data_IF_907720382732
#
_entry.id   IF_907720382732
#
_cell.length_a   1.000
_cell.length_b   1.000
_cell.length_c   1.000
_cell.angle_alpha   90.00
_cell.angle_beta   90.00
_cell.angle_gamma   90.00
#
_symmetry.space_group_name_H-M   'P 1'
#
loop_
_entity.id
_entity.type
_entity.pdbx_description
1 polymer ?
#
# COMPACT_ATOMS: atom_id res chain seq x y z
N UNK A 1 3.87 22.79 26.39
CA UNK A 1 3.74 22.65 25.18
C UNK A 1 3.33 21.13 24.74
N UNK A 2 2.96 21.02 23.49
CA UNK A 2 2.32 20.25 22.88
C UNK A 2 3.26 19.15 22.47
N UNK A 3 3.65 17.50 22.45
CA UNK A 3 4.70 16.47 22.40
C UNK A 3 4.50 16.36 20.78
N UNK A 4 3.54 16.91 20.50
CA UNK A 4 3.74 16.66 18.82
C UNK A 4 3.92 18.12 17.98
N UNK A 5 4.56 17.84 16.72
CA UNK A 5 4.28 18.88 15.89
C UNK A 5 3.26 19.18 15.28
N UNK A 6 3.23 20.11 14.34
CA UNK A 6 1.88 20.49 13.25
C UNK A 6 1.89 18.73 12.16
N UNK A 7 2.65 18.79 11.47
CA UNK A 7 2.87 17.79 10.34
C UNK A 7 2.10 16.23 10.96
N UNK A 8 3.20 16.36 12.25
CA UNK A 8 2.80 15.32 13.13
C UNK A 8 1.35 14.79 13.25
N UNK A 9 0.83 16.02 14.19
CA UNK A 9 -0.60 15.88 14.80
C UNK A 9 -1.62 15.88 13.19
N UNK A 10 -1.11 16.16 12.36
CA UNK A 10 -2.41 16.69 10.60
C UNK A 10 -2.15 15.13 10.65
N UNK A 11 -0.94 14.15 10.50
CA UNK A 11 -0.40 12.66 10.04
C UNK A 11 -1.98 12.16 11.35
N UNK A 12 -1.45 12.08 12.83
CA UNK A 12 -2.42 11.28 13.67
C UNK A 12 -3.55 11.72 13.40
N UNK A 13 -4.56 12.83 13.03
CA UNK A 13 -5.59 13.00 13.03
C UNK A 13 -6.49 12.21 11.45
N UNK A 14 -5.91 13.09 10.55
CA UNK A 14 -5.84 12.98 9.02
C UNK A 14 -5.70 11.29 8.86
N UNK A 15 -5.48 10.29 9.36
CA UNK A 15 -4.84 9.12 8.63
C UNK A 15 -6.38 8.15 8.64
N UNK A 16 -6.35 8.06 10.16
CA UNK A 16 -7.85 7.72 10.72
C UNK A 16 -9.19 8.14 9.79
N UNK A 17 -9.53 9.56 9.73
CA UNK A 17 -10.60 9.70 8.82
C UNK A 17 -10.25 9.59 7.79
N UNK A 18 -9.22 10.04 7.11
CA UNK A 18 -8.87 9.15 5.52
C UNK A 18 -9.67 7.77 5.51
N UNK A 19 -8.97 6.67 6.33
CA UNK A 19 -9.25 5.50 7.08
C UNK A 19 -10.96 5.41 6.35
N UNK A 20 -11.84 6.24 7.51
CA UNK A 20 -12.70 6.01 7.74
C UNK A 20 -13.70 6.55 6.31
N UNK A 21 -13.49 7.62 5.71
CA UNK A 21 -13.59 7.84 4.69
C UNK A 21 -13.63 6.76 3.29
N UNK A 22 -12.46 6.11 3.07
CA UNK A 22 -12.07 5.50 2.34
C UNK A 22 -13.02 4.17 2.59
N UNK A 23 -13.60 3.13 3.29
CA UNK A 23 -14.15 2.51 4.13
C UNK A 23 -15.48 2.66 3.33
N UNK A 24 -15.94 3.95 3.60
CA UNK A 24 -17.44 4.46 3.06
C UNK A 24 -17.43 4.69 1.58
N UNK A 25 -15.81 5.33 1.30
CA UNK A 25 -16.19 5.98 -0.16
C UNK A 25 -16.07 4.32 -1.67
N UNK A 26 -15.59 3.53 -1.15
CA UNK A 26 -15.27 2.30 -2.12
C UNK A 26 -16.95 1.45 -2.55
N UNK A 27 -17.50 1.31 -1.29
CA UNK A 27 -19.02 1.00 -1.32
C UNK A 27 -19.74 1.90 -1.90
N UNK A 28 -19.51 3.21 -1.62
CA UNK A 28 -20.99 4.40 -2.14
C UNK A 28 -20.64 4.46 -3.57
N UNK A 29 -19.25 4.70 -4.46
CA UNK A 29 -19.13 4.64 -5.64
C UNK A 29 -19.54 3.35 -6.60
N UNK A 30 -18.94 2.09 -6.02
CA UNK A 30 -19.55 1.05 -6.52
C UNK A 30 -20.80 0.26 -6.67
N UNK A 31 -21.64 1.13 -5.61
CA UNK A 31 -22.84 1.01 -5.78
C UNK A 31 -23.34 2.14 -6.25
N UNK A 32 -23.08 3.32 -6.54
CA UNK A 32 -23.48 4.57 -7.51
C UNK A 32 -23.22 4.31 -8.78
N UNK A 33 -21.93 3.89 -9.23
CA UNK A 33 -21.45 3.59 -10.49
C UNK A 33 -21.55 1.47 -10.66
N UNK A 34 -20.81 1.32 -12.09
CA UNK A 34 -20.65 0.24 -12.21
C UNK A 34 -19.75 -0.19 -11.33
N UNK A 35 -19.47 -1.78 -11.08
CA UNK A 35 -18.32 -2.07 -10.30
C UNK A 35 -16.78 -1.32 -10.83
N UNK A 36 -16.65 -1.43 -12.01
CA UNK A 36 -15.45 -0.92 -12.66
C UNK A 36 -15.18 0.50 -12.57
N UNK A 37 -15.89 1.17 -13.08
CA UNK A 37 -16.14 3.08 -12.60
C UNK A 37 -15.28 2.78 -11.41
N UNK A 38 -16.57 2.90 -10.83
CA UNK A 38 -16.65 2.63 -9.11
C UNK A 38 -15.32 2.59 -8.11
N UNK A 39 -14.67 1.38 -8.47
CA UNK A 39 -13.54 1.21 -8.37
C UNK A 39 -12.33 1.94 -9.02
N UNK A 40 -12.13 2.39 -9.90
CA UNK A 40 -11.33 3.44 -10.77
C UNK A 40 -11.24 4.56 -10.50
N UNK A 41 -12.73 5.52 -9.87
CA UNK A 41 -12.60 6.80 -9.60
C UNK A 41 -11.94 6.36 -7.90
N UNK A 42 -12.33 5.86 -7.41
CA UNK A 42 -11.76 5.39 -5.72
C UNK A 42 -10.48 5.39 -5.41
N UNK A 43 -9.39 4.33 -6.12
CA UNK A 43 -8.46 4.40 -6.61
C UNK A 43 -7.65 5.29 -7.07
N UNK A 44 -8.14 6.29 -8.11
CA UNK A 44 -7.66 7.58 -8.04
C UNK A 44 -7.81 8.99 -7.17
N UNK A 45 -8.99 8.64 -6.66
CA UNK A 45 -8.93 9.19 -5.30
C UNK A 45 -8.00 9.14 -4.41
N UNK A 46 -7.91 7.87 -3.71
CA UNK A 46 -6.89 7.14 -3.08
C UNK A 46 -5.75 7.28 -3.43
N UNK A 47 -5.19 7.22 -4.41
CA UNK A 47 -3.63 7.15 -5.04
C UNK A 47 -3.43 8.41 -5.19
N UNK A 48 -4.16 9.31 -5.77
CA UNK A 48 -3.61 10.33 -6.71
C UNK A 48 -3.84 11.44 -5.49
N UNK A 49 -5.28 11.79 -4.61
CA UNK A 49 -4.90 12.84 -4.30
C UNK A 49 -5.03 12.49 -2.52
N UNK A 50 -4.86 11.52 -2.00
CA UNK A 50 -4.83 10.76 -1.06
C UNK A 50 -3.18 10.27 -0.64
N UNK A 51 -2.64 9.28 -1.57
CA UNK A 51 -1.02 8.63 -1.10
C UNK A 51 -0.71 9.67 -1.61
N UNK A 52 -0.24 10.30 -3.04
CA UNK A 52 0.38 11.48 -3.49
C UNK A 52 0.02 12.50 -2.93
N UNK A 53 -0.76 13.24 -3.24
CA UNK A 53 -1.35 14.31 -3.10
C UNK A 53 -1.10 14.64 -1.18
N UNK A 54 -1.66 14.20 -0.68
CA UNK A 54 -1.06 14.32 0.70
C UNK A 54 0.01 14.18 1.49
N UNK A 55 0.62 12.80 1.06
CA UNK A 55 1.71 12.49 1.51
C UNK A 55 3.07 13.36 0.88
N UNK A 56 3.01 13.79 -0.14
CA UNK A 56 4.10 15.18 -0.97
C UNK A 56 3.86 15.69 0.32
N UNK A 57 2.27 16.36 0.21
CA UNK A 57 2.60 17.67 0.80
C UNK A 57 2.83 17.48 2.32
N UNK A 58 2.68 16.31 3.33
CA UNK A 58 3.45 16.43 4.95
C UNK A 58 4.66 15.47 4.43
N UNK A 59 5.64 15.43 3.48
CA UNK A 59 6.87 14.95 3.10
C UNK A 59 7.75 16.28 2.57
N UNK A 60 6.66 17.17 2.04
CA UNK A 60 7.63 17.26 0.97
C UNK A 60 8.77 17.24 0.22
N UNK A 61 8.89 17.80 -1.52
CA UNK A 61 9.39 17.17 -2.32
C UNK A 61 11.13 17.54 -2.55
N UNK A 62 11.42 18.37 -1.26
CA UNK A 62 12.94 18.10 -0.66
C UNK A 62 13.75 16.70 0.01
N UNK A 63 12.44 16.43 0.44
CA UNK A 63 12.60 15.00 1.36
C UNK A 63 12.60 13.90 1.11
N UNK A 64 12.31 13.71 -0.82
CA UNK A 64 11.90 12.64 -1.64
C UNK A 64 13.10 12.08 -1.73
N UNK A 65 14.03 12.79 -1.83
CA UNK A 65 15.67 12.50 -2.53
C UNK A 65 16.07 11.66 -1.70
N UNK A 66 16.14 11.98 -0.25
CA UNK A 66 16.18 10.87 1.51
C UNK A 66 15.51 9.68 1.52
N UNK A 67 14.32 10.18 1.68
CA UNK A 67 13.45 8.67 1.53
C UNK A 67 13.87 8.07 0.76
N UNK A 68 14.02 7.72 -0.20
CA UNK A 68 14.46 6.91 -1.80
C UNK A 68 15.93 7.07 -1.97
N UNK A 69 16.91 7.16 -1.05
CA UNK A 69 17.94 7.14 -0.89
C UNK A 69 18.38 5.20 -0.96
N UNK A 70 18.66 4.94 -1.32
CA UNK A 70 19.33 3.09 -1.05
C UNK A 70 20.17 3.16 -0.03
N UNK A 71 19.25 2.11 0.93
CA UNK A 71 20.10 2.25 2.18
C UNK A 71 21.35 1.07 1.89
N UNK A 72 22.55 1.64 2.29
CA UNK A 72 23.69 1.04 2.52
C UNK A 72 23.83 -0.13 3.58
N UNK A 73 24.53 -1.40 3.21
CA UNK A 73 24.08 -2.49 2.64
C UNK A 73 23.10 -3.28 3.26
N UNK A 74 22.07 -3.36 2.57
CA UNK A 74 21.07 -4.50 2.78
C UNK A 74 21.66 -5.80 3.51
N UNK A 75 21.60 -5.88 4.49
CA UNK A 75 22.03 -7.28 5.31
C UNK A 75 20.64 -8.54 5.12
N UNK A 76 21.43 -9.39 4.94
CA UNK A 76 20.10 -10.60 4.38
C UNK A 76 19.08 -10.56 5.22
N UNK A 77 18.46 -10.39 6.52
CA UNK A 77 17.34 -10.10 6.77
C UNK A 77 16.73 -8.88 6.24
N UNK A 78 17.32 -7.67 5.91
CA UNK A 78 16.45 -6.60 5.07
C UNK A 78 15.99 -7.35 4.09
N UNK A 79 16.84 -8.00 3.80
CA UNK A 79 16.87 -8.45 1.37
C UNK A 79 15.72 -9.36 1.96
N UNK A 80 15.54 -10.40 2.81
CA UNK A 80 14.53 -11.28 3.38
C UNK A 80 12.91 -10.44 3.45
N UNK A 81 13.32 -9.29 3.92
CA UNK A 81 12.01 -8.74 4.41
C UNK A 81 11.42 -8.17 3.27
N UNK A 82 12.53 -7.81 2.21
CA UNK A 82 11.52 -7.35 0.59
C UNK A 82 11.30 -8.23 0.11
N UNK A 83 11.94 -9.14 -0.04
CA UNK A 83 12.01 -10.62 -0.98
C UNK A 83 10.78 -11.33 -0.45
N UNK A 84 10.77 -11.50 0.42
CA UNK A 84 10.30 -12.56 1.46
C UNK A 84 8.18 -12.90 0.47
N UNK A 85 7.78 -11.82 0.97
CA UNK A 85 6.05 -11.29 0.54
C UNK A 85 6.02 -11.60 -1.20
N UNK A 86 7.14 -10.83 -2.12
CA UNK A 86 7.40 -10.82 -3.38
C UNK A 86 7.34 -12.26 -4.26
N UNK A 87 8.08 -13.26 -3.31
CA UNK A 87 7.97 -15.34 -3.86
C UNK A 87 6.82 -15.66 -3.23
N UNK A 88 6.10 -15.71 -1.92
CA UNK A 88 5.17 -16.15 -1.50
C UNK A 88 3.51 -15.49 -2.53
N UNK A 89 3.80 -14.51 -2.87
CA UNK A 89 2.72 -13.87 -3.63
C UNK A 89 2.60 -14.56 -4.84
N UNK A 90 3.65 -14.83 -5.46
CA UNK A 90 4.19 -15.33 -6.83
C UNK A 90 3.54 -17.04 -6.38
N UNK A 91 3.72 -17.81 -5.89
CA UNK A 91 3.27 -18.96 -5.57
C UNK A 91 1.76 -19.06 -5.14
N UNK A 92 1.39 -18.03 -4.29
CA UNK A 92 0.25 -18.29 -4.04
C UNK A 92 -1.04 -17.45 -5.10
N UNK A 93 -0.30 -16.78 -5.44
CA UNK A 93 -1.44 -15.61 -6.42
C UNK A 93 -1.07 -15.62 -8.06
N UNK A 94 0.35 -15.71 -8.56
CA UNK A 94 0.76 -15.66 -9.69
C UNK A 94 0.71 -16.99 -10.46
N UNK A 95 1.32 -18.02 -10.01
CA UNK A 95 1.72 -19.34 -10.65
C UNK A 95 0.13 -20.06 -10.73
N UNK A 96 -0.88 -20.08 -10.02
CA UNK A 96 -2.13 -20.64 -10.46
C UNK A 96 -2.78 -20.16 -11.66
N UNK A 97 -2.33 -18.70 -12.07
CA UNK A 97 -3.33 -18.42 -13.18
C UNK A 97 -2.29 -17.56 -14.54
N UNK A 98 -1.31 -18.33 -13.91
CA UNK A 98 0.11 -17.77 -15.01
C UNK A 98 -0.62 -18.22 -16.69
N UNK A 99 -0.90 -19.69 -16.79
CA UNK A 99 -1.42 -20.00 -18.01
C UNK A 99 -2.85 -19.46 -19.06
N UNK A 100 -3.33 -18.47 -18.16
CA UNK A 100 -4.85 -17.57 -18.43
C UNK A 100 -4.31 -16.02 -18.69
N UNK A 101 -3.31 -15.67 -18.49
CA UNK A 101 -2.49 -14.65 -18.59
C UNK A 101 -2.47 -14.06 -20.55
N UNK A 102 -3.26 -12.79 -19.90
CA UNK A 102 -3.29 -12.38 -21.32
C UNK A 102 -2.05 -11.05 -21.54
N UNK A 103 -1.41 -10.83 -22.81
CA UNK A 103 -0.45 -9.70 -22.36
C UNK A 103 -1.34 -8.51 -21.88
N UNK A 104 -2.16 -7.93 -22.13
CA UNK A 104 -3.30 -6.96 -22.14
C UNK A 104 -3.10 -7.02 -20.42
N UNK A 105 -3.85 -8.16 -19.46
CA UNK A 105 -3.68 -7.95 -18.11
C UNK A 105 -2.27 -7.74 -17.94
N UNK A 106 -1.34 -8.45 -18.29
CA UNK A 106 0.13 -8.14 -17.89
C UNK A 106 0.50 -7.00 -17.37
N UNK A 107 0.29 -5.91 -18.47
CA UNK A 107 0.95 -4.85 -19.34
C UNK A 107 -0.31 -3.48 -18.03
N UNK A 108 -1.38 -3.87 -17.91
CA UNK A 108 -2.42 -3.32 -16.66
C UNK A 108 -1.95 -3.34 -15.61
N UNK A 109 -2.17 -4.68 -14.69
CA UNK A 109 -1.38 -5.59 -13.66
C UNK A 109 0.24 -4.36 -13.49
N UNK A 110 0.79 -4.30 -14.18
CA UNK A 110 2.03 -4.29 -14.02
C UNK A 110 1.63 -2.63 -13.83
N UNK A 111 1.25 -1.55 -14.55
CA UNK A 111 1.01 -0.11 -14.44
C UNK A 111 0.40 0.28 -13.47
N UNK A 112 -0.80 -0.59 -12.51
CA UNK A 112 -1.43 -0.49 -11.19
C UNK A 112 -0.58 -0.78 -10.17
N UNK A 113 0.76 -2.09 -10.67
CA UNK A 113 1.53 -2.47 -9.49
C UNK A 113 2.43 -1.40 -9.44
N UNK A 114 3.37 -0.38 -9.96
CA UNK A 114 4.11 0.56 -10.06
C UNK A 114 2.91 1.55 -9.22
N UNK A 115 2.12 2.05 -10.14
CA UNK A 115 1.28 3.34 -9.21
C UNK A 115 0.86 3.21 -7.74
N UNK A 116 0.45 1.66 -7.59
CA UNK A 116 0.14 1.86 -6.02
C UNK A 116 1.17 1.91 -5.45
N UNK A 117 2.32 0.98 -5.34
CA UNK A 117 3.26 0.39 -4.44
C UNK A 117 3.92 1.99 -4.22
N UNK A 118 4.30 2.97 -5.22
CA UNK A 118 4.88 3.90 -5.25
C UNK A 118 4.24 4.81 -4.53
N UNK A 119 2.43 5.21 -4.47
CA UNK A 119 2.19 6.07 -3.44
C UNK A 119 1.70 5.56 -2.42
N UNK A 120 1.47 4.20 -2.33
CA UNK A 120 1.19 3.62 -1.12
C UNK A 120 2.18 3.87 -0.26
N UNK A 121 3.31 3.40 -0.62
CA UNK A 121 4.85 3.20 0.04
C UNK A 121 5.39 4.80 0.86
N UNK A 122 4.83 5.88 -0.17
CA UNK A 122 4.86 7.18 0.38
C UNK A 122 4.65 8.03 1.54
N UNK A 123 2.88 7.27 1.29
CA UNK A 123 2.25 7.53 2.43
C UNK A 123 2.51 7.07 3.80
N UNK A 124 1.97 5.67 3.26
CA UNK A 124 1.97 5.06 4.88
C UNK A 124 3.53 4.61 5.78
N UNK A 125 4.13 4.30 4.75
CA UNK A 125 5.79 4.57 5.27
C UNK A 125 6.43 5.87 5.19
N UNK A 126 6.92 6.47 4.29
CA UNK A 126 7.14 7.80 3.82
C UNK A 126 6.84 8.59 4.88
N UNK A 127 6.15 8.94 4.81
CA UNK A 127 5.13 10.14 5.43
C UNK A 127 5.86 10.09 7.28
N UNK A 128 5.27 8.59 7.65
CA UNK A 128 5.15 8.01 9.06
C UNK A 128 6.91 7.50 9.96
N UNK A 129 7.58 7.55 8.44
CA UNK A 129 8.96 7.08 9.21
C UNK A 129 9.68 8.43 9.45
N UNK A 130 9.58 9.69 8.31
CA UNK A 130 10.35 10.67 8.12
C UNK A 130 9.39 11.65 9.29
N UNK A 131 8.50 11.75 10.32
CA UNK A 131 8.12 12.51 10.68
C UNK A 131 7.89 11.26 12.37
N UNK A 132 8.10 10.59 12.40
CA UNK A 132 8.22 9.74 13.25
C UNK A 132 9.67 8.92 13.70
N UNK A 133 10.88 9.26 13.51
CA UNK A 133 11.83 8.45 13.00
C UNK A 133 12.15 7.60 14.02
N UNK A 134 11.85 7.82 15.40
CA UNK A 134 12.95 7.29 16.51
C UNK A 134 11.56 6.37 17.25
N UNK A 135 10.51 6.63 17.01
CA UNK A 135 9.13 6.25 17.74
C UNK A 135 8.21 4.88 17.14
N UNK A 136 8.52 4.10 16.87
CA UNK A 136 8.37 2.75 15.99
C UNK A 136 6.82 2.77 16.32
N UNK A 137 6.38 3.01 17.40
CA UNK A 137 4.45 2.77 17.56
C UNK A 137 4.23 3.80 16.70
N UNK A 138 4.70 4.95 16.30
CA UNK A 138 3.83 5.78 15.43
C UNK A 138 3.83 5.96 13.97
N UNK A 139 5.70 5.25 13.75
CA UNK A 139 5.90 5.14 12.53
C UNK A 139 6.02 3.52 11.65
N UNK A 140 5.42 2.91 12.55
CA UNK A 140 5.27 1.33 12.22
C UNK A 140 3.78 0.86 12.37
N UNK A 141 3.58 0.92 14.01
CA UNK A 141 2.37 -0.10 14.40
C UNK A 141 1.36 0.81 14.03
N UNK A 142 1.42 2.46 14.33
CA UNK A 142 0.30 2.83 13.74
C UNK A 142 -0.45 2.71 12.28
N UNK A 143 0.53 3.10 11.41
CA UNK A 143 -0.07 3.29 10.09
C UNK A 143 0.20 1.76 9.36
N UNK A 144 0.53 0.65 10.45
CA UNK A 144 0.02 -0.60 10.17
C UNK A 144 -1.52 -1.31 10.64
N UNK A 145 -1.71 -0.71 11.87
CA UNK A 145 -3.49 -1.24 12.10
C UNK A 145 -4.45 0.19 11.60
N UNK A 146 -3.43 1.37 10.71
CA UNK A 146 -4.49 1.34 10.01
C UNK A 146 -4.65 1.66 8.32
N UNK A 147 -3.10 0.92 7.89
CA UNK A 147 -3.06 0.29 6.82
C UNK A 147 -4.33 -0.98 6.54
N UNK A 148 -4.25 -1.79 7.51
CA UNK A 148 -4.91 -2.96 7.93
C UNK A 148 -6.54 -2.72 7.38
N UNK A 149 -6.96 -1.72 8.36
CA UNK A 149 -8.15 -1.27 8.09
C UNK A 149 -8.72 -0.82 6.99
N UNK A 150 -7.74 0.06 6.43
CA UNK A 150 -7.59 0.46 4.98
C UNK A 150 -8.50 -0.64 4.33
N UNK A 151 -7.87 -1.66 4.29
CA UNK A 151 -7.99 -3.18 3.34
C UNK A 151 -9.55 -3.38 3.39
N UNK A 152 -10.34 -3.15 4.59
CA UNK A 152 -11.74 -3.44 4.49
C UNK A 152 -12.40 -2.96 3.58
N UNK A 153 -11.94 -1.58 3.59
CA UNK A 153 -13.22 -1.00 2.10
C UNK A 153 -12.87 -1.64 1.08
N UNK A 154 -11.72 -2.62 0.53
CA UNK A 154 -11.61 -3.12 -0.31
C UNK A 154 -12.17 -4.28 -0.49
N UNK A 155 -12.33 -5.09 0.79
CA UNK A 155 -13.30 -6.06 1.17
C UNK A 155 -14.52 -6.33 0.97
N UNK A 156 -15.10 -4.69 1.24
CA UNK A 156 -16.69 -4.24 1.08
C UNK A 156 -17.20 -4.16 -0.59
N UNK A 157 -15.93 -4.09 -1.18
CA UNK A 157 -16.66 -3.83 -2.78
C UNK A 157 -17.46 -4.48 -3.45
N UNK A 158 -19.08 -4.71 -3.75
CA UNK A 158 -19.92 -4.92 -4.21
C UNK A 158 -19.20 -6.15 -5.50
N UNK A 159 -19.61 -7.47 -5.48
CA UNK A 159 -19.42 -8.76 -6.10
C UNK A 159 -17.34 -8.32 -6.72
N UNK A 160 -16.64 -7.99 -5.89
CA UNK A 160 -15.29 -8.23 -5.86
C UNK A 160 -14.90 -9.38 -5.37
N UNK A 161 -14.22 -10.05 -6.06
CA UNK A 161 -13.66 -11.60 -5.63
C UNK A 161 -12.22 -11.32 -5.48
N UNK A 162 -11.56 -11.99 -4.27
CA UNK A 162 -9.85 -11.95 -3.86
C UNK A 162 -9.63 -13.53 -3.56
N UNK A 163 -8.68 -13.96 -4.09
CA UNK A 163 -8.09 -15.15 -4.13
C UNK A 163 -8.10 -15.40 -2.85
N UNK A 164 -8.27 -16.27 -1.87
CA UNK A 164 -8.16 -16.58 -0.50
C UNK A 164 -9.18 -15.80 0.44
N UNK A 165 -10.25 -15.00 -0.02
CA UNK A 165 -11.21 -14.36 0.13
C UNK A 165 -10.78 -12.98 1.40
N UNK A 166 -11.57 -12.07 1.44
CA UNK A 166 -11.51 -11.20 2.65
C UNK A 166 -10.29 -11.38 3.62
N UNK A 167 -10.24 -12.12 4.55
CA UNK A 167 -9.21 -13.09 5.45
C UNK A 167 -7.98 -12.68 4.85
N UNK A 168 -7.47 -13.05 3.61
CA UNK A 168 -6.36 -13.15 2.91
C UNK A 168 -5.83 -11.76 2.52
N UNK A 169 -6.82 -11.10 2.16
CA UNK A 169 -6.85 -9.67 1.48
C UNK A 169 -6.01 -8.87 2.81
N UNK A 170 -7.49 -9.26 3.76
CA UNK A 170 -6.44 -8.19 5.16
C UNK A 170 -5.41 -8.86 5.85
N UNK A 171 -5.64 -9.99 6.25
CA UNK A 171 -4.06 -10.63 6.91
C UNK A 171 -3.05 -10.59 6.30
N UNK A 172 -2.77 -10.68 4.89
CA UNK A 172 -1.59 -10.35 3.67
C UNK A 172 -1.37 -9.04 3.50
N UNK A 173 -2.51 -7.76 4.00
CA UNK A 173 -2.02 -6.49 3.90
C UNK A 173 -1.28 -6.08 5.40
N UNK A 174 -1.85 -7.09 6.46
CA UNK A 174 -1.57 -6.71 7.87
C UNK A 174 0.38 -7.34 8.30
N UNK A 175 0.44 -8.70 7.36
CA UNK A 175 1.48 -8.72 7.50
C UNK A 175 2.90 -8.14 6.07
N UNK A 176 2.35 -7.65 5.15
CA UNK A 176 3.72 -7.28 4.40
C UNK A 176 3.53 -5.44 4.77
N UNK A 177 2.15 -5.05 5.50
CA UNK A 177 2.22 -3.83 6.24
C UNK A 177 3.37 -3.93 7.42
N UNK A 178 3.65 -5.04 8.40
CA UNK A 178 4.44 -4.79 8.93
C UNK A 178 5.78 -5.18 8.65
N UNK A 179 6.19 -5.88 8.17
CA UNK A 179 7.60 -6.37 7.31
C UNK A 179 8.26 -5.59 7.04
N UNK A 180 7.58 -4.40 5.82
CA UNK A 180 7.82 -2.98 5.14
C UNK A 180 8.01 -2.02 6.08
N UNK A 181 6.92 -1.88 7.08
CA UNK A 181 7.13 -1.10 8.24
C UNK A 181 8.29 -0.99 8.55
N UNK A 182 8.67 -1.93 9.47
CA UNK A 182 9.94 -2.36 10.38
C UNK A 182 11.31 -2.28 9.17
N UNK A 183 11.21 -2.81 7.99
CA UNK A 183 12.22 -2.58 7.06
C UNK A 183 12.74 -1.07 6.54
N UNK A 184 11.23 0.20 6.57
CA UNK A 184 11.39 1.30 6.22
C UNK A 184 11.91 1.70 7.48
N UNK A 185 11.12 1.60 8.63
CA UNK A 185 11.69 2.32 9.51
C UNK A 185 13.50 2.14 10.24
N UNK A 186 13.65 0.78 9.86
CA UNK A 186 15.36 0.57 10.25
C UNK A 186 16.37 0.89 8.85
N UNK A 187 16.05 1.02 7.66
CA UNK A 187 16.90 1.89 6.59
C UNK A 187 16.49 3.24 6.77
N UNK A 188 15.28 3.82 7.08
CA UNK A 188 14.88 5.32 6.94
C UNK A 188 14.85 5.46 5.61
N UNK A 189 14.35 4.31 4.69
CA UNK A 189 14.33 4.47 3.55
C UNK A 189 12.80 3.60 3.06
N UNK A 190 11.89 4.13 2.29
CA UNK A 190 11.27 3.11 1.54
C UNK A 190 11.72 2.56 -0.32
N UNK A 191 12.98 2.61 -0.45
CA UNK A 191 13.58 2.33 -1.06
C UNK A 191 13.35 1.01 -1.73
N UNK A 192 13.43 0.36 -0.85
CA UNK A 192 13.49 -1.68 -0.74
C UNK A 192 11.70 -1.89 -0.71
N UNK A 193 11.38 -1.37 0.31
CA UNK A 193 9.35 -1.40 0.44
C UNK A 193 9.08 -1.03 -0.64
N UNK A 194 8.98 -0.11 -1.55
CA UNK A 194 8.56 0.02 -2.34
C UNK A 194 8.38 -0.37 -3.97
N UNK A 195 10.21 -1.25 -4.37
CA UNK A 195 10.28 -2.25 -5.05
C UNK A 195 9.76 -3.40 -4.71
N UNK A 196 9.36 -3.69 -3.13
CA UNK A 196 9.06 -5.12 -2.78
C UNK A 196 7.55 -5.33 -2.93
N UNK A 197 6.58 -3.60 -2.97
CA UNK A 197 5.43 -3.36 -2.69
C UNK A 197 5.13 -3.51 -4.60
N UNK A 198 5.90 -2.85 -5.29
CA UNK A 198 5.44 -3.02 -6.69
C UNK A 198 5.66 -4.84 -7.23
N UNK A 199 6.85 -5.60 -6.95
CA UNK A 199 6.71 -7.05 -7.00
C UNK A 199 5.53 -7.54 -6.47
N UNK A 200 5.18 -7.38 -5.81
CA UNK A 200 4.08 -8.06 -4.96
C UNK A 200 2.91 -8.16 -5.32
N UNK A 201 2.44 -6.62 -6.02
CA UNK A 201 1.65 -6.44 -6.89
C UNK A 201 1.60 -6.86 -8.70
N UNK A 202 2.89 -6.92 -9.06
CA UNK A 202 2.86 -7.22 -10.02
C UNK A 202 2.41 -9.19 -10.46
N UNK A 203 2.85 -9.95 -9.01
CA UNK A 203 2.34 -11.00 -8.64
C UNK A 203 0.67 -11.10 -8.35
N UNK A 204 0.32 -10.30 -7.54
CA UNK A 204 -0.96 -10.67 -7.03
C UNK A 204 -2.21 -9.53 -8.08
N UNK A 205 -1.84 -8.76 -8.68
CA UNK A 205 -3.18 -7.97 -9.73
C UNK A 205 -3.71 -8.37 -10.94
N UNK A 206 -2.56 -9.34 -11.21
CA UNK A 206 -2.98 -10.66 -12.23
C UNK A 206 -4.62 -11.37 -12.22
N UNK A 207 -4.17 -11.74 -11.17
CA UNK A 207 -5.86 -12.67 -10.52
C UNK A 207 -6.25 -11.88 -9.79
N UNK A 208 -6.59 -10.91 -9.42
CA UNK A 208 -7.35 -9.51 -8.71
C UNK A 208 -8.00 -9.14 -10.35
N UNK A 209 -7.09 -8.76 -11.55
CA UNK A 209 -7.84 -8.47 -12.72
C UNK A 209 -8.43 -9.53 -13.18
N UNK A 210 -8.32 -10.41 -13.42
CA UNK A 210 -9.01 -11.92 -14.12
C UNK A 210 -10.22 -12.65 -13.46
N UNK A 211 -10.02 -12.00 -11.82
CA UNK A 211 -11.08 -12.18 -11.35
C UNK A 211 -12.74 -11.80 -11.24
N UNK A 212 -12.19 -10.05 -11.79
CA UNK A 212 -12.75 -8.97 -11.37
C UNK A 212 -13.35 -8.61 -13.16
N UNK A 213 -12.37 -8.65 -14.34
CA UNK A 213 -13.15 -8.05 -15.09
C UNK A 213 -14.27 -8.74 -16.24
#
# INVERSE_FOLDING_TARGET
MSRFSAPQKTLLVATPLIVLMLIYLFPALTYSFDKSRGVLIALAIYWGAVCFGFGLTIIGLRNLKRLYARPKPANALNLALAILPVVLVFFAAFLPVATSLSPRILLLATLFAIINGTAEELFWRGAFIHHFPQDARYAVLYPLVLFTAWHIALALIKGAQYQGGAVALIGGAAIMGLLWGVLAWRTKSIYLSTLSHIGVNMMAFPAVLLANV
#
